data_IF_040754940915
#
_entry.id   IF_040754940915
#
_cell.length_a   1.000
_cell.length_b   1.000
_cell.length_c   1.000
_cell.angle_alpha   90.00
_cell.angle_beta   90.00
_cell.angle_gamma   90.00
#
_symmetry.space_group_name_H-M   'P 1'
#
loop_
_entity.id
_entity.type
_entity.pdbx_description
1 polymer ?
#
# COMPACT_ATOMS: atom_id res chain seq x y z
N UNK A 1 21.18 -3.26 -8.65
CA UNK A 1 20.30 -4.52 -8.09
C UNK A 1 19.44 -3.36 -6.55
N UNK A 2 18.53 -2.53 -6.55
CA UNK A 2 18.75 -1.95 -5.08
C UNK A 2 18.33 -2.96 -3.93
N UNK A 3 18.93 -3.27 -2.84
CA UNK A 3 19.20 -4.03 -1.94
C UNK A 3 17.98 -4.26 -1.30
N UNK A 4 17.83 -5.44 -0.40
CA UNK A 4 16.48 -5.63 0.62
C UNK A 4 16.02 -4.31 1.31
N UNK A 5 14.81 -3.45 0.80
CA UNK A 5 14.08 -2.42 1.65
C UNK A 5 14.59 -1.19 1.98
N UNK A 6 15.23 -1.02 0.45
CA UNK A 6 15.68 0.29 -0.10
C UNK A 6 14.57 1.26 -0.34
N UNK A 7 13.93 0.66 -1.57
CA UNK A 7 12.34 1.59 -2.03
C UNK A 7 11.35 1.49 -1.26
N UNK A 8 10.72 2.86 -1.08
CA UNK A 8 9.85 3.53 -0.81
C UNK A 8 8.59 3.28 -2.06
N UNK A 9 7.19 2.58 -1.23
CA UNK A 9 6.11 2.43 -2.27
C UNK A 9 5.22 3.95 -2.42
N UNK A 10 4.93 4.08 -2.60
CA UNK A 10 3.64 5.11 -1.99
C UNK A 10 2.07 5.46 -3.03
N UNK A 11 1.48 5.01 -2.47
CA UNK A 11 0.19 4.87 -3.06
C UNK A 11 -0.71 6.32 -2.22
N UNK A 12 -1.48 7.13 -3.41
CA UNK A 12 -2.28 8.43 -3.09
C UNK A 12 -2.93 8.91 -4.15
N UNK A 13 -3.95 9.95 -3.85
CA UNK A 13 -4.09 10.83 -5.17
C UNK A 13 -2.89 11.34 -6.02
N UNK A 14 -3.36 11.58 -7.04
CA UNK A 14 -2.68 12.74 -7.87
C UNK A 14 -1.27 13.40 -7.22
N UNK A 15 -1.80 14.88 -6.63
CA UNK A 15 -1.10 15.35 -5.83
C UNK A 15 -0.11 14.77 -4.77
N UNK A 16 -0.47 13.72 -4.26
CA UNK A 16 0.03 13.12 -3.20
C UNK A 16 1.71 12.25 -4.16
N UNK A 17 0.81 11.39 -4.94
CA UNK A 17 2.03 10.67 -5.18
C UNK A 17 2.53 11.78 -6.59
N UNK A 18 2.52 12.81 -7.10
CA UNK A 18 2.98 13.53 -7.78
C UNK A 18 4.24 14.30 -6.63
N UNK A 19 4.27 14.79 -6.07
CA UNK A 19 4.88 15.25 -4.58
C UNK A 19 6.12 14.71 -4.29
N UNK A 20 5.84 13.27 -3.88
CA UNK A 20 6.60 12.08 -3.92
C UNK A 20 7.63 12.04 -4.44
N UNK A 21 7.11 12.10 -6.35
CA UNK A 21 7.78 11.47 -7.46
C UNK A 21 9.00 12.51 -7.68
N UNK A 22 8.55 13.75 -7.71
CA UNK A 22 9.34 15.01 -7.07
C UNK A 22 10.24 15.05 -6.46
N UNK A 23 10.55 14.16 -5.36
CA UNK A 23 10.87 14.14 -4.16
C UNK A 23 11.90 13.16 -4.11
N UNK A 24 12.11 12.41 -5.64
CA UNK A 24 12.60 11.17 -5.66
C UNK A 24 12.67 9.94 -5.51
N UNK A 25 11.45 9.82 -5.20
CA UNK A 25 11.02 8.24 -4.72
C UNK A 25 10.43 7.13 -5.58
N UNK A 26 10.08 8.06 -6.58
CA UNK A 26 9.32 7.27 -7.70
C UNK A 26 10.66 6.31 -8.49
N UNK A 27 10.43 4.79 -8.30
CA UNK A 27 11.54 4.32 -9.22
C UNK A 27 10.54 3.35 -10.39
N UNK A 28 11.36 2.70 -11.21
CA UNK A 28 10.85 1.90 -12.13
C UNK A 28 11.69 0.42 -12.14
N UNK A 29 11.14 -0.81 -11.93
CA UNK A 29 11.81 -1.80 -11.67
C UNK A 29 12.07 -2.91 -12.65
N UNK A 30 13.31 -3.19 -13.13
CA UNK A 30 13.24 -3.98 -14.40
C UNK A 30 12.20 -4.53 -15.48
N UNK A 31 11.65 -4.97 -14.88
CA UNK A 31 10.17 -4.85 -15.60
C UNK A 31 9.06 -4.14 -16.47
N UNK A 32 9.52 -2.84 -15.47
CA UNK A 32 8.90 -1.57 -16.02
C UNK A 32 7.69 -1.23 -15.30
N UNK A 33 8.03 -1.80 -13.68
CA UNK A 33 6.61 -1.52 -12.60
C UNK A 33 7.37 -0.53 -11.59
N UNK A 34 6.46 0.26 -11.48
CA UNK A 34 6.42 1.44 -10.67
C UNK A 34 6.07 0.73 -9.23
N UNK A 35 6.58 1.62 -8.38
CA UNK A 35 6.85 1.89 -6.78
C UNK A 35 5.72 2.68 -6.60
N UNK A 36 4.86 2.88 -6.99
CA UNK A 36 3.63 4.01 -6.79
C UNK A 36 2.41 3.74 -7.35
N UNK A 37 1.37 3.70 -6.99
CA UNK A 37 -0.39 3.72 -7.17
C UNK A 37 -0.81 5.14 -7.03
N UNK A 38 -1.44 5.57 -7.88
CA UNK A 38 -2.10 6.76 -8.24
C UNK A 38 -3.74 6.20 -8.06
N UNK A 39 -4.65 6.89 -7.21
CA UNK A 39 -6.02 6.06 -7.11
C UNK A 39 -6.83 7.14 -7.43
N UNK A 40 -7.40 7.31 -7.88
CA UNK A 40 -8.35 8.23 -8.39
C UNK A 40 -9.82 7.66 -7.89
N UNK A 41 -11.37 8.82 -8.17
CA UNK A 41 -12.16 8.40 -7.36
C UNK A 41 -12.81 7.08 -8.31
N UNK A 42 -12.67 6.74 -9.71
CA UNK A 42 -13.13 5.39 -10.09
C UNK A 42 -12.35 4.36 -10.00
N UNK A 43 -10.90 4.54 -9.49
CA UNK A 43 -10.13 3.45 -9.00
C UNK A 43 -11.05 2.19 -7.88
N UNK A 44 -11.07 1.34 -8.18
CA UNK A 44 -11.89 -0.13 -7.04
C UNK A 44 -10.88 -0.17 -6.07
N UNK A 45 -11.93 -0.32 -5.30
CA UNK A 45 -11.44 -1.17 -3.68
C UNK A 45 -10.27 -2.15 -3.72
N UNK A 46 -10.89 -3.21 -4.88
CA UNK A 46 -10.05 -4.31 -5.17
C UNK A 46 -8.78 -4.02 -6.04
N UNK A 47 -8.74 -3.23 -6.73
CA UNK A 47 -7.80 -2.91 -7.03
C UNK A 47 -6.80 -2.26 -5.97
N UNK A 48 -6.92 -1.32 -5.62
CA UNK A 48 -6.04 -0.74 -4.05
C UNK A 48 -5.29 -1.96 -3.40
N UNK A 49 -6.38 -2.71 -2.68
CA UNK A 49 -6.28 -3.69 -2.09
C UNK A 49 -5.37 -5.32 -2.32
N UNK A 50 -5.14 -5.57 -3.81
CA UNK A 50 -4.42 -6.07 -4.86
C UNK A 50 -3.02 -5.52 -5.13
N UNK A 51 -2.85 -4.16 -4.72
CA UNK A 51 -1.78 -3.89 -5.26
C UNK A 51 -0.80 -3.61 -3.72
N UNK A 52 -1.70 -3.51 -2.60
CA UNK A 52 -1.05 -2.96 -1.32
C UNK A 52 -1.09 -5.06 -1.05
N UNK A 53 -1.70 -5.68 -1.02
CA UNK A 53 -1.15 -7.24 -0.53
C UNK A 53 -1.03 -8.30 -1.71
N UNK A 54 -0.88 -8.15 -2.60
CA UNK A 54 -0.79 -9.28 -3.40
C UNK A 54 0.83 -9.96 -3.20
N UNK A 55 1.06 -10.96 -2.13
CA UNK A 55 1.21 -12.71 -2.62
C UNK A 55 0.16 -13.51 -1.82
N UNK A 56 -1.09 -13.84 -3.01
CA UNK A 56 -1.76 -14.73 -2.80
C UNK A 56 -2.53 -15.48 -1.44
N UNK A 57 -3.50 -14.84 -1.37
CA UNK A 57 -4.97 -15.02 -1.42
C UNK A 57 -5.83 -14.84 -1.26
N UNK A 58 -6.91 -15.56 -2.65
CA UNK A 58 -7.91 -14.87 -3.04
C UNK A 58 -9.03 -15.12 -2.14
N UNK A 59 -10.07 -13.46 -2.56
CA UNK A 59 -11.37 -14.32 -1.51
C UNK A 59 -12.09 -15.33 -2.26
N UNK A 60 -12.87 -15.69 -1.59
CA UNK A 60 -13.47 -17.12 -1.68
C UNK A 60 -14.19 -17.06 -3.15
N UNK A 61 -14.99 -15.68 -3.80
CA UNK A 61 -15.79 -15.62 -4.95
C UNK A 61 -15.44 -15.28 -5.72
N UNK A 62 -14.45 -15.04 -6.12
CA UNK A 62 -13.64 -14.35 -7.74
C UNK A 62 -12.88 -15.42 -8.18
N UNK A 63 -12.31 -16.27 -7.41
CA UNK A 63 -11.51 -17.09 -7.75
C UNK A 63 -11.43 -18.72 -8.71
N UNK A 64 -11.99 -18.60 -9.23
CA UNK A 64 -13.38 -19.86 -9.93
C UNK A 64 -13.32 -19.75 -11.51
N UNK A 65 -13.26 -18.52 -11.92
CA UNK A 65 -13.11 -18.27 -13.09
C UNK A 65 -12.38 -17.62 -14.42
N UNK A 66 -10.98 -17.05 -13.58
CA UNK A 66 -9.85 -16.41 -13.88
C UNK A 66 -8.42 -16.95 -13.87
N UNK A 67 -8.23 -18.15 -13.51
CA UNK A 67 -7.02 -18.56 -13.76
C UNK A 67 -6.66 -19.13 -15.36
N UNK A 68 -7.94 -19.37 -15.82
CA UNK A 68 -7.76 -19.84 -17.45
C UNK A 68 -8.12 -19.06 -18.44
N UNK A 69 -8.81 -17.71 -18.34
CA UNK A 69 -9.50 -16.73 -19.15
C UNK A 69 -8.49 -15.70 -19.04
N UNK A 70 -7.05 -15.23 -18.62
CA UNK A 70 -6.37 -13.96 -18.86
C UNK A 70 -5.64 -14.34 -19.39
N UNK A 71 -5.84 -14.25 -20.98
CA UNK A 71 -4.29 -14.35 -21.72
C UNK A 71 -2.78 -12.89 -21.17
N UNK A 72 -2.46 -12.84 -21.26
CA UNK A 72 -0.90 -12.34 -21.22
C UNK A 72 -1.30 -11.01 -22.24
N UNK A 73 -2.05 -10.35 -21.50
CA UNK A 73 -2.05 -8.63 -22.09
C UNK A 73 -0.66 -7.94 -21.74
N UNK A 74 -0.19 -7.26 -22.21
CA UNK A 74 1.31 -6.60 -22.29
C UNK A 74 0.68 -5.25 -21.06
N UNK A 75 -0.57 -4.59 -20.65
CA UNK A 75 -0.62 -3.93 -19.51
C UNK A 75 -0.71 -4.22 -18.27
N UNK A 76 -1.09 -5.43 -17.86
CA UNK A 76 -1.59 -6.02 -16.55
C UNK A 76 -0.41 -7.01 -15.96
N UNK A 77 0.96 -6.62 -15.72
CA UNK A 77 2.01 -8.09 -15.34
C UNK A 77 1.29 -8.24 -13.76
N UNK A 78 0.58 -9.44 -13.44
CA UNK A 78 0.06 -10.33 -12.07
C UNK A 78 0.99 -10.22 -11.10
N UNK A 79 2.21 -8.91 -10.72
CA UNK A 79 3.07 -8.89 -9.44
C UNK A 79 2.97 -7.98 -9.25
N UNK A 80 1.85 -7.07 -8.58
CA UNK A 80 1.57 -5.70 -8.00
C UNK A 80 1.67 -5.61 -6.66
N UNK A 81 2.04 -6.44 -5.94
CA UNK A 81 1.84 -6.00 -4.70
C UNK A 81 2.83 -5.66 -3.88
N UNK A 82 2.93 -4.31 -3.00
CA UNK A 82 3.92 -3.88 -2.56
C UNK A 82 4.45 -4.13 -1.60
N UNK A 83 3.24 -5.27 -0.89
CA UNK A 83 4.19 -6.50 0.52
C UNK A 83 4.68 -7.79 0.15
N UNK A 84 4.87 -7.81 -1.00
CA UNK A 84 5.45 -8.57 -1.65
C UNK A 84 6.70 -9.03 -1.88
N UNK A 85 7.02 -7.54 -2.49
CA UNK A 85 8.31 -7.35 -2.63
C UNK A 85 9.52 -6.79 -1.50
N UNK A 86 10.46 -7.45 -1.62
CA UNK A 86 11.54 -7.77 -0.88
C UNK A 86 12.45 -6.52 -0.21
N UNK A 87 12.35 -5.86 -1.85
CA UNK A 87 13.04 -4.27 -2.08
C UNK A 87 12.16 -3.21 -1.56
N UNK A 88 11.09 -3.40 -1.64
CA UNK A 88 10.69 -2.13 -0.73
C UNK A 88 10.59 -2.43 0.76
N UNK A 89 11.02 -1.03 1.66
CA UNK A 89 11.24 -1.45 2.91
C UNK A 89 10.11 -0.64 3.58
N UNK A 90 9.54 0.74 2.62
CA UNK A 90 8.14 1.29 3.50
C UNK A 90 7.34 1.57 2.44
N UNK A 91 6.02 1.50 3.01
CA UNK A 91 5.08 1.70 2.24
C UNK A 91 3.90 3.64 2.66
N UNK A 92 4.34 4.55 1.88
CA UNK A 92 3.41 5.55 2.34
C UNK A 92 2.29 5.42 1.93
N UNK A 93 0.50 5.19 2.24
CA UNK A 93 -0.65 5.69 1.88
C UNK A 93 -1.62 7.37 2.24
N UNK A 94 -2.04 7.15 1.68
CA UNK A 94 -2.94 8.44 1.98
C UNK A 94 -3.86 7.59 3.36
N UNK A 95 -4.50 8.32 4.51
CA UNK A 95 -4.94 7.83 5.38
C UNK A 95 -6.25 7.72 4.77
N UNK A 96 -7.13 8.07 3.94
CA UNK A 96 -8.22 8.14 3.48
C UNK A 96 -8.11 7.07 2.50
N UNK A 97 -7.09 6.50 2.15
CA UNK A 97 -7.25 5.48 1.23
C UNK A 97 -6.95 4.15 1.94
N UNK A 98 -6.14 4.14 3.02
CA UNK A 98 -5.79 3.47 4.28
C UNK A 98 -7.34 3.09 5.15
N UNK A 99 -7.65 3.94 5.42
CA UNK A 99 -9.22 3.48 5.76
C UNK A 99 -10.10 2.73 5.13
N UNK A 100 -10.30 2.84 3.70
CA UNK A 100 -11.19 1.83 2.80
C UNK A 100 -9.71 0.60 2.95
N UNK A 101 -9.06 0.09 3.07
CA UNK A 101 -8.31 -0.83 2.75
C UNK A 101 -8.26 -1.88 4.11
N UNK A 102 -8.96 -0.98 5.15
CA UNK A 102 -8.43 -0.94 6.57
C UNK A 102 -8.04 -2.55 7.11
N UNK A 103 -8.86 -3.27 6.53
CA UNK A 103 -9.02 -5.03 7.00
C UNK A 103 -7.37 -5.52 6.44
N UNK A 104 -6.72 -5.15 5.37
CA UNK A 104 -5.60 -5.46 4.42
C UNK A 104 -4.57 -4.68 5.44
N UNK A 105 -4.58 -3.81 5.99
CA UNK A 105 -3.43 -2.63 6.72
C UNK A 105 -3.55 -3.58 7.98
N UNK A 106 -4.63 -3.70 8.77
CA UNK A 106 -4.70 -4.45 9.87
C UNK A 106 -4.18 -5.69 9.88
N UNK A 107 -4.65 -7.17 8.99
CA UNK A 107 -3.42 -7.76 8.80
C UNK A 107 -2.44 -8.41 8.53
N UNK A 108 -1.38 -7.13 8.24
CA UNK A 108 -0.07 -6.59 8.05
C UNK A 108 0.80 -6.53 9.40
N UNK A 109 1.52 -7.79 10.06
CA UNK A 109 1.69 -7.68 11.12
C UNK A 109 3.68 -7.16 11.20
N UNK A 110 3.97 -7.77 9.71
CA UNK A 110 5.71 -7.46 9.77
C UNK A 110 6.09 -6.04 10.10
N UNK A 111 7.12 -6.12 10.33
CA UNK A 111 8.03 -4.99 10.82
C UNK A 111 8.33 -4.46 9.31
N UNK A 112 8.59 -5.31 8.27
CA UNK A 112 8.82 -4.88 6.78
C UNK A 112 7.69 -5.49 5.57
N UNK A 113 7.33 -4.71 4.45
CA UNK A 113 7.28 -3.65 4.77
C UNK A 113 6.82 -3.07 5.90
N UNK A 114 7.35 -1.56 6.07
CA UNK A 114 6.58 -0.22 7.52
C UNK A 114 5.77 0.92 6.46
N UNK A 115 4.28 0.34 6.99
CA UNK A 115 3.31 1.02 6.15
C UNK A 115 3.16 2.91 7.10
N UNK A 116 2.77 3.50 6.49
CA UNK A 116 2.97 5.03 7.26
C UNK A 116 1.43 5.48 6.42
N UNK A 117 0.79 5.67 7.18
CA UNK A 117 -0.36 6.17 6.86
C UNK A 117 0.01 8.38 6.84
N UNK A 118 -0.41 8.78 5.26
CA UNK A 118 0.15 10.26 5.64
C UNK A 118 -1.36 11.59 5.24
N UNK A 119 -1.56 12.62 5.68
CA UNK A 119 -2.35 13.23 4.97
C UNK A 119 -2.29 13.63 3.80
N UNK A 120 -3.66 13.54 3.40
CA UNK A 120 -3.58 14.15 1.79
C UNK A 120 -3.82 15.65 1.67
N UNK A 121 -3.88 16.13 0.34
CA UNK A 121 -4.27 17.73 -0.13
C UNK A 121 -5.42 18.25 0.88
N UNK A 122 -6.58 17.54 0.77
CA UNK A 122 -7.98 17.70 1.05
C UNK A 122 -8.54 17.00 2.14
N UNK A 123 -7.78 16.03 2.58
CA UNK A 123 -8.18 15.41 3.87
C UNK A 123 -6.76 15.45 4.66
N UNK A 124 -6.82 16.46 6.29
CA UNK A 124 -6.37 16.49 6.94
C UNK A 124 -6.33 14.84 7.71
N UNK A 125 -4.86 14.81 8.55
CA UNK A 125 -4.59 13.72 9.01
C UNK A 125 -5.02 13.43 10.66
N UNK A 126 -6.13 12.23 10.86
CA UNK A 126 -6.50 11.87 12.18
C UNK A 126 -6.02 10.91 12.84
N UNK A 127 -5.17 11.22 13.88
CA UNK A 127 -4.58 9.97 15.05
C UNK A 127 -5.71 9.27 15.43
N UNK A 128 -6.74 9.33 15.67
CA UNK A 128 -8.07 8.36 15.76
C UNK A 128 -8.21 7.23 14.89
N UNK A 129 -8.36 7.55 13.20
CA UNK A 129 -8.59 6.66 12.76
C UNK A 129 -6.98 5.91 12.08
N UNK A 130 -5.82 6.13 12.37
CA UNK A 130 -4.59 5.59 12.12
C UNK A 130 -4.20 4.21 12.62
N UNK A 131 -3.82 3.36 11.65
CA UNK A 131 -3.68 1.61 12.51
C UNK A 131 -2.44 1.77 13.53
N UNK A 132 -1.46 2.52 13.22
CA UNK A 132 -0.37 2.34 13.40
C UNK A 132 -0.56 2.75 14.85
N UNK A 133 -0.88 3.60 14.73
CA UNK A 133 -1.42 4.84 16.46
C UNK A 133 -2.33 3.53 17.42
N UNK A 134 -3.17 3.46 16.38
CA UNK A 134 -4.29 2.22 17.33
C UNK A 134 -3.20 0.77 17.88
N UNK A 135 -2.16 0.63 17.04
CA UNK A 135 -1.33 -0.42 17.56
C UNK A 135 0.02 -0.04 18.74
N UNK A 136 0.36 1.07 18.58
CA UNK A 136 1.60 2.01 19.54
C UNK A 136 0.84 2.35 20.63
N UNK A 137 -1.00 2.83 20.80
CA UNK A 137 -1.07 3.30 22.13
C UNK A 137 -0.66 2.57 23.41
N UNK A 138 -0.43 1.19 23.54
CA UNK A 138 0.16 0.84 24.36
C UNK A 138 1.72 1.11 24.71
N UNK A 139 2.12 1.41 23.34
CA UNK A 139 3.64 2.37 23.51
C UNK A 139 3.85 3.41 24.02
N UNK A 140 3.12 4.24 23.99
CA UNK A 140 2.86 5.72 23.74
C UNK A 140 2.55 6.07 25.36
N UNK A 141 1.79 5.22 26.43
CA UNK A 141 1.10 5.47 27.48
C UNK A 141 1.44 4.75 28.46
N UNK A 142 3.04 4.79 28.61
CA UNK A 142 3.52 4.26 29.72
C UNK A 142 2.63 4.86 31.71
N UNK A 143 1.95 5.99 31.29
CA UNK A 143 1.43 6.62 32.54
C UNK A 143 -0.45 6.57 32.69
N UNK A 144 -0.58 5.39 31.25
CA UNK A 144 -2.40 5.34 31.96
C UNK A 144 -2.25 3.93 32.65
N UNK A 145 -0.97 3.42 33.02
CA UNK A 145 -0.89 2.19 33.82
C UNK A 145 -0.80 1.84 35.69
N UNK A 146 -1.63 2.80 35.94
CA UNK A 146 -1.31 3.61 37.08
C UNK A 146 -2.85 3.53 37.92
#
# INVERSE_FOLDING_TARGET
>A
MAGRGKLIAVMGDEDTVTGFLLGGIGELDKHRRPNFLVVEKETSLAEIEETFRWGGRGVPGVLRALSSLCPPHPSFPCSRGFLAREDVGMILISQALAEQIRPAVAAHARALPAVLEIPSKDHPYDPARDSVLRRARGLFAPDELR
#
